data_IF_302383470404
#
_entry.id   IF_302383470404
#
_cell.length_a   1.000
_cell.length_b   1.000
_cell.length_c   1.000
_cell.angle_alpha   90.00
_cell.angle_beta   90.00
_cell.angle_gamma   90.00
#
_symmetry.space_group_name_H-M   'P 1'
#
loop_
_entity.id
_entity.type
_entity.pdbx_description
1 polymer ?
#
# COMPACT_ATOMS: atom_id res chain seq x y z
N UNK A 1 -42.63 88.77 -14.76
CA UNK A 1 -41.33 87.75 -15.00
C UNK A 1 -41.76 86.47 -14.42
N UNK A 2 -41.20 86.08 -15.58
CA UNK A 2 -41.43 84.41 -14.59
C UNK A 2 -39.46 83.62 -15.32
N UNK A 3 -39.04 83.15 -14.38
CA UNK A 3 -37.96 82.47 -14.77
C UNK A 3 -37.55 80.75 -14.27
N UNK A 4 -38.14 80.44 -15.46
CA UNK A 4 -37.93 79.02 -14.84
C UNK A 4 -36.31 78.35 -14.79
N UNK A 5 -36.46 77.39 -13.72
CA UNK A 5 -35.52 76.45 -13.28
C UNK A 5 -35.60 75.37 -13.72
N UNK A 6 -34.70 74.57 -14.39
CA UNK A 6 -34.55 73.12 -15.20
C UNK A 6 -34.45 72.23 -13.71
N UNK A 7 -35.04 71.17 -13.91
CA UNK A 7 -35.04 69.81 -12.82
C UNK A 7 -34.15 68.49 -13.97
N UNK A 8 -32.90 68.52 -12.70
CA UNK A 8 -31.73 67.91 -13.08
C UNK A 8 -32.70 66.44 -12.46
N UNK A 9 -33.05 65.20 -13.27
CA UNK A 9 -32.96 64.09 -13.06
C UNK A 9 -31.65 63.35 -12.64
N UNK A 10 -31.92 62.77 -11.33
CA UNK A 10 -30.72 61.40 -11.60
C UNK A 10 -30.99 60.44 -11.68
N UNK A 11 -30.64 59.75 -12.87
CA UNK A 11 -30.83 58.52 -13.48
C UNK A 11 -29.78 57.59 -11.90
N UNK A 12 -30.60 56.65 -11.40
CA UNK A 12 -30.19 55.75 -10.08
C UNK A 12 -29.64 54.41 -11.10
N UNK A 13 -28.11 54.31 -12.00
CA UNK A 13 -28.13 53.03 -12.69
C UNK A 13 -28.01 52.11 -11.28
N UNK A 14 -28.85 50.76 -11.22
CA UNK A 14 -28.64 50.01 -10.32
C UNK A 14 -27.95 48.71 -10.84
N UNK A 15 -26.88 48.73 -10.72
CA UNK A 15 -25.83 47.53 -11.28
C UNK A 15 -26.24 46.50 -10.06
N UNK A 16 -26.57 45.41 -10.49
CA UNK A 16 -26.79 43.87 -10.18
C UNK A 16 -25.70 43.16 -10.59
N UNK A 17 -24.62 42.85 -8.67
CA UNK A 17 -24.18 42.22 -8.97
C UNK A 17 -24.77 40.67 -9.00
N UNK A 18 -24.70 39.75 -9.90
CA UNK A 18 -25.17 38.64 -9.95
C UNK A 18 -23.81 37.77 -9.44
N UNK A 19 -23.79 37.79 -7.82
CA UNK A 19 -22.96 36.60 -7.26
C UNK A 19 -23.36 35.14 -7.83
N UNK A 20 -22.64 34.38 -8.94
CA UNK A 20 -21.99 33.89 -9.55
C UNK A 20 -22.06 32.35 -7.79
N UNK A 21 -22.86 32.11 -7.02
CA UNK A 21 -21.98 31.04 -6.26
C UNK A 21 -21.89 29.96 -7.04
N UNK A 22 -20.71 29.48 -7.37
CA UNK A 22 -19.91 28.51 -7.81
C UNK A 22 -20.00 27.19 -6.59
N UNK A 23 -21.09 26.43 -6.58
CA UNK A 23 -21.00 25.46 -5.68
C UNK A 23 -19.90 24.27 -6.40
N UNK A 24 -18.71 25.02 -5.66
CA UNK A 24 -17.86 23.86 -5.75
C UNK A 24 -18.06 22.02 -5.39
N UNK A 25 -18.35 21.35 -6.39
CA UNK A 25 -18.86 20.32 -6.47
C UNK A 25 -17.72 19.84 -5.94
N UNK A 26 -17.67 19.00 -4.92
CA UNK A 26 -16.94 18.26 -4.23
C UNK A 26 -16.50 16.90 -5.11
N UNK A 27 -15.33 17.13 -5.49
CA UNK A 27 -15.40 16.03 -6.40
C UNK A 27 -14.72 14.99 -5.65
N UNK A 28 -15.67 14.50 -5.95
CA UNK A 28 -15.47 12.59 -5.10
C UNK A 28 -14.00 11.94 -6.15
N UNK A 29 -13.07 12.44 -5.41
CA UNK A 29 -11.91 11.53 -5.67
C UNK A 29 -11.70 10.17 -6.19
N UNK A 30 -12.75 9.78 -5.61
CA UNK A 30 -12.63 7.92 -6.11
C UNK A 30 -13.43 7.61 -7.30
N UNK A 31 -13.98 8.47 -8.33
CA UNK A 31 -14.24 8.46 -9.62
C UNK A 31 -13.42 8.74 -10.02
N UNK A 32 -12.55 7.92 -11.02
CA UNK A 32 -11.86 8.00 -12.01
C UNK A 32 -12.68 8.29 -13.24
N UNK A 33 -12.88 9.17 -14.36
CA UNK A 33 -13.19 8.93 -15.33
C UNK A 33 -13.62 7.61 -16.34
N UNK A 34 -14.56 6.52 -15.84
CA UNK A 34 -14.64 5.54 -16.92
C UNK A 34 -14.80 5.54 -18.45
N UNK A 35 -13.69 5.30 -19.25
CA UNK A 35 -14.13 4.98 -20.45
C UNK A 35 -15.45 4.52 -20.84
N UNK A 36 -16.33 5.25 -21.38
CA UNK A 36 -17.95 4.58 -22.32
C UNK A 36 -17.72 3.54 -22.65
N UNK A 37 -17.10 2.40 -22.35
CA UNK A 37 -17.37 1.46 -23.17
C UNK A 37 -18.33 0.08 -22.19
N UNK A 38 -19.31 0.09 -23.13
CA UNK A 38 -20.37 -1.09 -22.76
C UNK A 38 -19.62 -2.38 -22.38
N UNK A 39 -20.27 -3.07 -20.89
CA UNK A 39 -20.29 -4.06 -20.24
C UNK A 39 -20.38 -5.58 -21.34
N UNK A 40 -18.66 -6.33 -21.58
CA UNK A 40 -19.01 -7.20 -22.75
C UNK A 40 -18.47 -8.49 -21.74
N UNK A 41 -19.48 -9.59 -21.70
CA UNK A 41 -19.24 -11.15 -21.08
C UNK A 41 -19.34 -10.84 -19.31
N UNK A 42 -19.31 -11.88 -19.07
CA UNK A 42 -19.22 -11.76 -17.42
C UNK A 42 -18.71 -11.41 -16.36
N UNK A 43 -18.46 -11.21 -15.26
CA UNK A 43 -17.64 -10.20 -14.14
C UNK A 43 -16.99 -11.52 -13.98
N UNK A 44 -15.83 -10.85 -14.27
CA UNK A 44 -14.63 -12.19 -13.03
C UNK A 44 -14.55 -12.50 -11.99
N UNK A 45 -14.28 -13.33 -11.65
CA UNK A 45 -14.34 -13.25 -9.60
C UNK A 45 -12.66 -13.24 -9.84
N UNK A 46 -12.33 -11.80 -9.23
CA UNK A 46 -11.06 -12.34 -8.63
C UNK A 46 -10.75 -12.09 -7.29
N UNK A 47 -9.66 -12.83 -6.86
CA UNK A 47 -9.21 -13.92 -5.22
C UNK A 47 -7.60 -12.47 -5.13
N UNK A 48 -7.48 -11.68 -4.03
CA UNK A 48 -6.68 -11.31 -3.79
C UNK A 48 -6.09 -11.47 -2.64
N UNK A 49 -4.98 -11.98 -2.52
CA UNK A 49 -4.59 -12.07 -1.38
C UNK A 49 -4.47 -11.48 0.02
N UNK A 50 -3.68 -9.98 -0.28
CA UNK A 50 -3.92 -9.01 0.36
C UNK A 50 -5.15 -7.73 -0.02
N UNK A 51 -5.60 -7.25 0.94
CA UNK A 51 -6.69 -5.86 0.42
C UNK A 51 -5.98 -5.05 -0.07
N UNK A 52 -4.18 -4.66 -0.36
CA UNK A 52 -4.29 -3.93 -0.98
C UNK A 52 -3.90 -4.21 -2.21
N UNK A 53 -3.73 -5.60 -2.80
CA UNK A 53 -3.71 -5.73 -3.77
C UNK A 53 -5.22 -5.95 -4.31
N UNK A 54 -6.54 -6.22 -3.24
CA UNK A 54 -7.64 -5.98 -3.66
C UNK A 54 -8.41 -4.59 -3.96
N UNK A 55 -7.78 -3.51 -3.49
CA UNK A 55 -8.16 -2.32 -3.87
C UNK A 55 -7.69 -1.78 -4.81
N UNK A 56 -6.12 -2.05 -5.77
CA UNK A 56 -5.95 -1.69 -6.96
C UNK A 56 -6.60 -2.52 -8.03
N UNK A 57 -6.99 -3.67 -8.00
CA UNK A 57 -7.71 -4.62 -8.67
C UNK A 57 -9.54 -4.07 -8.81
N UNK A 58 -9.81 -4.04 -7.74
CA UNK A 58 -11.56 -3.06 -7.67
C UNK A 58 -10.99 -1.66 -8.80
N UNK A 59 -10.24 -1.18 -8.61
CA UNK A 59 -9.99 0.25 -9.37
C UNK A 59 -9.86 0.47 -10.64
N UNK A 60 -8.62 -1.37 -11.21
CA UNK A 60 -8.38 -1.30 -12.46
C UNK A 60 -9.91 -1.99 -12.99
N UNK A 61 -10.07 -3.23 -12.53
CA UNK A 61 -11.41 -3.79 -12.62
C UNK A 61 -12.60 -3.35 -13.11
N UNK A 62 -13.19 -1.99 -12.23
CA UNK A 62 -14.67 -1.50 -11.97
C UNK A 62 -15.14 -1.91 -12.10
N UNK A 63 -16.67 -2.55 -12.66
CA UNK A 63 -17.78 -3.08 -12.82
C UNK A 63 -17.36 -4.41 -13.30
N UNK A 64 -16.04 -5.10 -13.70
CA UNK A 64 -16.22 -6.22 -14.53
C UNK A 64 -15.88 -6.95 -13.99
N UNK A 65 -14.76 -6.83 -12.39
CA UNK A 65 -14.79 -7.19 -11.59
C UNK A 65 -15.58 -7.99 -10.15
N UNK A 66 -14.97 -8.79 -9.46
CA UNK A 66 -16.05 -9.06 -8.14
C UNK A 66 -14.48 -9.31 -7.08
N UNK A 67 -14.03 -8.27 -6.60
CA UNK A 67 -12.62 -9.06 -5.92
C UNK A 67 -13.50 -9.11 -4.56
N UNK A 68 -12.77 -10.65 -3.88
CA UNK A 68 -12.47 -10.89 -2.50
C UNK A 68 -11.06 -11.04 -2.54
N UNK A 69 -11.20 -10.79 -1.24
CA UNK A 69 -9.85 -10.39 -0.27
C UNK A 69 -9.45 -11.63 1.03
N UNK A 70 -8.44 -12.29 1.04
CA UNK A 70 -8.22 -12.92 1.78
C UNK A 70 -7.54 -12.72 3.41
N UNK A 71 -6.34 -11.81 3.38
CA UNK A 71 -6.13 -11.21 4.30
C UNK A 71 -6.36 -9.86 4.25
N UNK A 72 -7.04 -9.29 5.52
CA UNK A 72 -7.54 -7.76 5.93
C UNK A 72 -6.91 -7.19 6.36
N UNK A 73 -6.73 -6.15 6.59
CA UNK A 73 -5.16 -4.95 6.07
C UNK A 73 -4.68 -5.04 8.04
N UNK A 74 -6.07 -5.72 8.50
CA UNK A 74 -5.46 -5.35 10.54
C UNK A 74 -4.80 -6.90 10.28
N UNK A 75 -4.97 -7.69 9.82
CA UNK A 75 -4.23 -8.78 10.43
C UNK A 75 -2.46 -9.04 9.76
N UNK A 76 -1.98 -9.77 10.11
CA UNK A 76 -0.62 -10.37 9.91
C UNK A 76 -0.44 -10.81 8.85
N UNK A 77 -0.05 -10.79 7.48
CA UNK A 77 -0.24 -11.41 6.55
C UNK A 77 0.52 -12.71 6.09
N UNK A 78 1.98 -12.74 7.75
CA UNK A 78 2.77 -13.70 7.60
C UNK A 78 2.52 -15.40 8.33
N UNK A 79 1.15 -14.88 9.35
CA UNK A 79 0.67 -15.81 9.63
C UNK A 79 -1.13 -16.00 9.56
N UNK A 80 -1.47 -15.99 8.60
CA UNK A 80 -2.56 -16.54 8.31
C UNK A 80 -3.27 -17.79 8.40
N UNK A 81 -4.33 -18.44 9.44
CA UNK A 81 -4.47 -19.72 9.23
C UNK A 81 -5.97 -20.06 8.41
N UNK A 82 -5.50 -21.07 7.27
CA UNK A 82 -6.12 -21.63 6.35
C UNK A 82 -7.69 -21.80 6.29
N UNK A 83 -8.02 -21.25 6.41
CA UNK A 83 -10.00 -21.64 5.91
C UNK A 83 -10.94 -22.23 5.07
N UNK A 84 -11.58 -23.68 5.36
CA UNK A 84 -12.31 -24.18 4.12
C UNK A 84 -12.74 -22.91 3.36
N UNK A 85 -13.24 -22.06 3.97
CA UNK A 85 -13.95 -20.79 2.68
C UNK A 85 -12.97 -20.02 1.72
N UNK A 86 -11.59 -20.25 1.99
CA UNK A 86 -10.53 -19.97 0.95
C UNK A 86 -10.72 -21.01 -0.08
N UNK A 87 -10.59 -22.33 0.17
CA UNK A 87 -10.73 -23.18 -0.89
C UNK A 87 -11.89 -22.71 -1.79
N UNK A 88 -12.92 -22.42 -1.05
CA UNK A 88 -14.26 -22.29 -1.84
C UNK A 88 -14.19 -20.99 -2.81
N UNK A 89 -13.68 -19.59 -2.57
CA UNK A 89 -13.20 -18.75 -3.00
C UNK A 89 -11.97 -18.78 -3.85
N UNK A 90 -11.08 -19.84 -4.16
CA UNK A 90 -10.11 -19.95 -4.67
C UNK A 90 -10.39 -20.79 -6.19
N UNK A 91 -11.54 -21.81 -5.46
CA UNK A 91 -12.31 -22.81 -6.45
C UNK A 91 -13.33 -21.94 -7.67
N UNK A 92 -13.72 -20.98 -7.16
CA UNK A 92 -14.42 -20.04 -8.28
C UNK A 92 -14.03 -19.00 -8.95
N UNK A 93 -12.94 -18.56 -8.33
CA UNK A 93 -11.76 -17.68 -9.12
C UNK A 93 -11.24 -17.70 -10.47
N UNK A 94 -11.61 -16.97 -11.24
CA UNK A 94 -10.81 -16.82 -12.52
C UNK A 94 -9.47 -15.76 -12.71
N UNK A 95 -9.02 -15.32 -11.50
CA UNK A 95 -7.83 -14.56 -11.30
C UNK A 95 -7.42 -14.35 -9.77
N UNK A 96 -6.46 -14.88 -9.58
CA UNK A 96 -6.01 -14.80 -8.48
C UNK A 96 -4.49 -13.85 -8.46
N UNK A 97 -4.70 -12.54 -7.34
CA UNK A 97 -3.45 -11.61 -7.60
C UNK A 97 -2.85 -12.17 -6.24
N UNK A 98 -1.69 -12.00 -6.61
CA UNK A 98 -1.04 -13.06 -5.24
C UNK A 98 0.57 -11.91 -5.18
N UNK A 99 0.92 -11.78 -4.00
CA UNK A 99 2.54 -11.61 -3.85
C UNK A 99 3.35 -11.51 -4.70
N UNK A 100 3.78 -12.77 -4.97
CA UNK A 100 4.42 -13.81 -5.77
C UNK A 100 6.28 -13.78 -4.89
N UNK A 101 6.38 -13.18 -3.59
CA UNK A 101 7.19 -13.39 -2.84
C UNK A 101 6.63 -14.39 -2.04
N UNK A 102 7.55 -14.42 -1.03
CA UNK A 102 7.38 -15.48 0.12
C UNK A 102 6.38 -14.99 0.95
N UNK A 103 5.19 -13.84 1.59
CA UNK A 103 4.88 -13.64 2.31
C UNK A 103 3.32 -14.72 2.73
N UNK A 104 3.39 -15.11 1.38
CA UNK A 104 1.97 -16.15 1.55
C UNK A 104 1.93 -17.59 1.95
N UNK A 105 3.99 -17.78 2.09
CA UNK A 105 4.54 -18.81 2.36
C UNK A 105 3.50 -19.60 3.64
N UNK A 106 3.51 -20.79 3.22
CA UNK A 106 2.84 -21.61 4.68
C UNK A 106 1.19 -21.96 4.71
N UNK A 107 0.62 -21.16 3.58
CA UNK A 107 -0.80 -21.00 3.97
C UNK A 107 -1.81 -20.95 2.10
N UNK A 108 -1.02 -20.08 1.21
CA UNK A 108 -1.32 -20.39 -0.07
C UNK A 108 -1.93 -21.77 -1.25
N UNK A 109 0.00 -21.88 -0.72
CA UNK A 109 -0.03 -23.80 -1.72
C UNK A 109 -1.47 -24.43 -0.93
N UNK A 110 -1.19 -24.55 0.54
CA UNK A 110 -2.18 -25.57 0.81
C UNK A 110 -3.61 -25.41 0.32
N UNK A 111 -3.79 -23.90 0.50
CA UNK A 111 -5.45 -23.46 -0.49
C UNK A 111 -5.65 -23.91 -1.39
N UNK A 112 -4.57 -23.85 -2.31
CA UNK A 112 -4.85 -23.75 -3.76
C UNK A 112 -4.58 -25.30 -3.94
N UNK A 113 -4.35 -26.02 -3.73
CA UNK A 113 -3.91 -27.38 -3.67
C UNK A 113 -5.68 -28.11 -3.81
N UNK A 114 -6.19 -27.39 -2.24
CA UNK A 114 -7.80 -27.34 -2.03
C UNK A 114 -8.79 -27.09 -2.60
N UNK A 115 -8.23 -25.99 -3.36
CA UNK A 115 -9.26 -25.47 -4.32
C UNK A 115 -9.44 -26.11 -5.54
N UNK A 116 -8.39 -27.45 -6.26
CA UNK A 116 -8.67 -27.72 -7.31
C UNK A 116 -9.18 -26.78 -8.40
N UNK A 117 -8.14 -25.25 -8.93
CA UNK A 117 -8.39 -24.79 -9.27
C UNK A 117 -7.15 -24.32 -10.68
N UNK A 118 -6.97 -25.26 -11.54
CA UNK A 118 -6.26 -25.17 -12.50
C UNK A 118 -5.94 -23.45 -12.89
N UNK A 119 -6.88 -22.84 -13.14
CA UNK A 119 -6.62 -21.36 -13.75
C UNK A 119 -6.10 -20.66 -13.19
N UNK A 120 -5.81 -21.14 -12.13
CA UNK A 120 -4.76 -19.91 -10.43
C UNK A 120 -3.79 -20.02 -10.35
N UNK A 121 -3.15 -21.16 -10.29
CA UNK A 121 -1.74 -21.91 -10.26
C UNK A 121 -0.66 -21.04 -10.89
N UNK A 122 0.43 -21.43 -10.36
CA UNK A 122 1.66 -20.29 -11.06
C UNK A 122 1.79 -20.69 -12.16
N UNK A 123 1.82 -19.82 -13.21
CA UNK A 123 2.28 -20.28 -14.18
C UNK A 123 1.11 -20.05 -15.61
N UNK A 124 0.18 -19.97 -14.55
CA UNK A 124 -1.58 -20.46 -15.53
C UNK A 124 -1.80 -18.68 -15.66
N UNK A 125 -3.06 -18.40 -16.67
CA UNK A 125 -3.25 -16.99 -17.22
C UNK A 125 -4.26 -16.39 -16.08
N UNK A 126 -4.62 -17.10 -14.98
CA UNK A 126 -5.11 -16.69 -14.34
C UNK A 126 -4.50 -16.26 -12.64
N UNK A 127 -3.20 -16.10 -12.88
CA UNK A 127 -2.74 -16.19 -11.44
C UNK A 127 -1.75 -14.63 -11.80
N UNK A 128 -1.96 -13.69 -11.62
CA UNK A 128 -0.75 -12.61 -11.32
C UNK A 128 0.08 -12.46 -10.24
N UNK A 129 1.11 -12.73 -10.42
CA UNK A 129 2.23 -12.30 -9.64
C UNK A 129 2.73 -10.84 -9.32
N UNK A 130 2.58 -10.23 -8.70
CA UNK A 130 2.92 -8.76 -8.44
C UNK A 130 3.91 -8.57 -8.33
N UNK A 131 4.66 -9.15 -7.86
CA UNK A 131 6.25 -8.69 -7.99
C UNK A 131 7.18 -8.90 -8.76
N UNK A 132 6.52 -8.85 -10.63
CA UNK A 132 7.28 -9.22 -11.55
C UNK A 132 7.52 -7.42 -12.09
N UNK A 133 9.18 -7.09 -12.31
CA UNK A 133 9.25 -5.93 -12.91
C UNK A 133 9.62 -4.76 -11.20
N UNK A 134 9.69 -5.22 -9.99
CA UNK A 134 9.98 -5.22 -9.09
C UNK A 134 11.26 -5.10 -8.57
N UNK A 135 12.35 -3.48 -8.37
CA UNK A 135 13.42 -4.30 -7.64
C UNK A 135 13.70 -4.51 -6.42
N UNK A 136 13.43 -5.92 -5.84
CA UNK A 136 13.22 -6.64 -5.00
C UNK A 136 14.52 -6.53 -4.11
N UNK A 137 14.67 -5.85 -2.88
CA UNK A 137 15.60 -6.04 -1.73
C UNK A 137 15.66 -7.26 -0.96
N UNK A 138 17.62 -7.58 -1.76
CA UNK A 138 17.68 -8.72 -1.44
C UNK A 138 18.24 -9.34 -0.35
N UNK A 139 17.78 -10.52 0.87
CA UNK A 139 18.23 -10.38 2.21
C UNK A 139 19.74 -10.61 2.13
N UNK A 140 20.37 -10.18 3.03
CA UNK A 140 21.83 -10.34 3.25
C UNK A 140 21.89 -11.83 3.66
N UNK A 141 23.37 -12.02 3.76
CA UNK A 141 23.80 -13.49 4.10
C UNK A 141 23.15 -13.90 5.63
N UNK A 142 23.26 -12.35 6.66
CA UNK A 142 22.96 -12.43 8.22
C UNK A 142 21.37 -12.76 8.28
N UNK A 143 20.63 -11.98 7.38
CA UNK A 143 19.13 -12.31 7.26
C UNK A 143 18.66 -13.89 7.07
N UNK A 144 19.55 -14.38 5.82
CA UNK A 144 19.17 -15.58 5.77
C UNK A 144 19.77 -16.92 6.13
N UNK A 145 20.68 -16.73 7.10
CA UNK A 145 21.30 -17.37 8.72
C UNK A 145 20.29 -17.82 9.22
N UNK A 146 19.68 -19.51 9.26
CA UNK A 146 18.88 -19.81 10.06
C UNK A 146 17.66 -20.33 9.06
N UNK A 147 17.46 -19.49 7.92
CA UNK A 147 16.59 -19.81 7.32
C UNK A 147 15.97 -21.28 7.30
N UNK A 148 15.37 -22.33 7.46
CA UNK A 148 14.88 -23.45 6.47
C UNK A 148 15.61 -23.68 5.71
N UNK A 149 16.01 -24.62 5.35
CA UNK A 149 17.09 -24.81 3.63
C UNK A 149 15.83 -25.37 2.88
N UNK A 150 14.94 -25.63 3.30
CA UNK A 150 13.80 -25.73 2.18
C UNK A 150 13.11 -24.32 1.97
N UNK A 151 13.04 -23.81 2.48
CA UNK A 151 12.13 -22.28 1.74
C UNK A 151 13.64 -21.77 1.17
N UNK A 152 14.96 -21.95 1.46
CA UNK A 152 15.73 -21.41 0.52
C UNK A 152 15.54 -22.23 -0.87
N UNK A 153 14.97 -23.58 -0.93
CA UNK A 153 14.72 -24.46 -2.47
C UNK A 153 13.58 -24.60 -3.01
N UNK A 154 12.43 -23.19 -2.38
CA UNK A 154 11.13 -23.61 -3.10
C UNK A 154 11.09 -23.17 -3.87
N UNK A 155 12.09 -22.62 -4.95
CA UNK A 155 12.31 -21.77 -6.04
C UNK A 155 11.86 -23.44 -7.45
N UNK A 156 10.93 -23.13 -7.51
CA UNK A 156 10.12 -23.86 -8.63
C UNK A 156 10.86 -23.10 -9.98
N UNK A 157 11.91 -23.42 -10.72
CA UNK A 157 11.89 -22.79 -11.73
C UNK A 157 13.66 -21.85 -11.79
N UNK A 158 14.18 -21.42 -10.67
CA UNK A 158 15.01 -20.83 -10.54
C UNK A 158 15.28 -19.30 -10.77
N UNK A 159 14.17 -18.88 -10.07
CA UNK A 159 13.74 -17.40 -10.60
C UNK A 159 13.06 -16.90 -9.12
N UNK A 160 12.69 -17.41 -7.70
CA UNK A 160 12.89 -17.28 -6.51
C UNK A 160 13.96 -16.18 -5.64
N UNK A 161 13.91 -15.37 -6.28
CA UNK A 161 14.75 -14.20 -5.12
C UNK A 161 14.34 -13.96 -4.33
N UNK A 162 15.01 -14.61 -3.23
CA UNK A 162 15.34 -14.87 -1.43
C UNK A 162 15.14 -13.09 -1.05
N UNK A 163 13.88 -12.48 -1.05
CA UNK A 163 14.64 -11.09 -0.78
C UNK A 163 13.15 -10.18 0.25
N UNK A 164 12.85 -9.23 0.76
CA UNK A 164 12.20 -8.55 1.05
C UNK A 164 10.83 -8.68 0.30
N UNK A 165 9.46 -8.85 0.49
CA UNK A 165 8.56 -9.46 0.31
C UNK A 165 7.77 -8.38 0.25
N UNK A 166 7.50 -7.32 1.56
CA UNK A 166 7.16 -5.66 1.64
C UNK A 166 7.06 -4.90 0.92
N UNK A 167 7.02 -5.52 -0.66
CA UNK A 167 7.64 -4.14 -1.83
C UNK A 167 6.42 -3.50 -1.93
N UNK A 168 4.97 -3.60 -1.52
CA UNK A 168 3.91 -2.81 -1.68
C UNK A 168 4.07 -1.47 -0.85
N UNK A 169 4.87 -1.53 -0.13
CA UNK A 169 4.64 -0.34 0.95
C UNK A 169 5.41 0.78 0.25
N UNK A 170 6.57 0.33 -0.80
CA UNK A 170 6.83 1.38 -1.67
C UNK A 170 5.63 1.83 -2.52
N UNK A 171 4.76 3.51 -2.31
CA UNK A 171 4.23 3.85 -3.54
C UNK A 171 4.51 3.76 -5.13
N UNK A 172 5.97 4.05 -5.16
CA UNK A 172 6.06 3.52 -6.70
C UNK A 172 6.02 2.08 -7.17
N UNK A 173 5.96 1.16 -6.57
CA UNK A 173 5.67 -0.12 -6.52
C UNK A 173 4.18 -0.60 -7.02
N UNK A 174 3.48 0.50 -6.31
CA UNK A 174 1.96 0.81 -6.64
C UNK A 174 1.70 0.72 -8.15
N UNK A 175 2.22 1.26 -9.14
CA UNK A 175 2.14 1.32 -10.77
C UNK A 175 2.35 0.07 -11.29
N UNK A 176 3.78 -0.31 -10.85
CA UNK A 176 4.16 -1.93 -11.01
C UNK A 176 2.84 -2.87 -10.81
N UNK A 177 2.32 -3.19 -9.64
CA UNK A 177 1.45 -3.84 -9.30
C UNK A 177 0.31 -3.76 -9.92
N UNK A 178 -0.51 -2.46 -10.44
CA UNK A 178 -1.32 -1.97 -11.63
C UNK A 178 -1.25 -2.41 -12.51
N UNK A 179 -0.04 -2.56 -13.48
CA UNK A 179 0.06 -2.76 -14.64
C UNK A 179 0.80 -4.32 -14.90
N UNK A 180 0.56 -5.38 -13.86
CA UNK A 180 0.59 -6.53 -13.72
C UNK A 180 -0.66 -7.13 -13.39
N UNK A 181 -1.56 -6.42 -12.46
CA UNK A 181 -3.43 -6.76 -12.90
C UNK A 181 -3.64 -6.64 -14.23
N UNK A 182 -3.80 -5.32 -14.56
CA UNK A 182 -4.46 -4.55 -15.70
C UNK A 182 -3.49 -5.84 -17.28
N UNK A 183 -2.67 -6.15 -17.28
CA UNK A 183 -2.14 -6.88 -18.59
C UNK A 183 -3.34 -8.32 -18.17
N UNK A 184 -2.97 -8.99 -16.97
CA UNK A 184 -3.73 -10.24 -16.29
C UNK A 184 -4.80 -10.28 -16.80
N UNK A 185 -5.87 -9.35 -16.07
CA UNK A 185 -7.31 -8.98 -16.82
C UNK A 185 -7.41 -8.69 -18.03
N UNK A 186 -6.80 -7.95 -18.80
CA UNK A 186 -6.77 -7.82 -20.03
C UNK A 186 -6.63 -9.28 -20.91
N UNK A 187 -5.51 -10.10 -20.38
CA UNK A 187 -5.35 -11.24 -20.87
C UNK A 187 -6.34 -12.58 -20.64
N UNK A 188 -7.06 -12.58 -19.54
CA UNK A 188 -8.00 -13.29 -19.00
C UNK A 188 -8.88 -12.84 -19.97
N UNK A 189 -9.81 -11.96 -20.11
CA UNK A 189 -10.98 -11.02 -20.31
C UNK A 189 -10.32 -9.96 -21.73
N UNK A 190 -10.47 -11.07 -22.67
CA UNK A 190 -9.77 -10.04 -23.99
C UNK A 190 -10.62 -9.08 -24.71
N UNK A 191 -12.11 -9.26 -24.92
CA UNK A 191 -12.99 -8.22 -25.18
C UNK A 191 -13.04 -6.89 -23.89
N UNK A 192 -12.71 -7.16 -22.94
CA UNK A 192 -12.69 -5.78 -22.07
C UNK A 192 -11.31 -5.87 -21.51
N UNK A 193 -10.28 -6.01 -22.62
CA UNK A 193 -8.73 -5.66 -22.22
C UNK A 193 -8.46 -4.35 -22.55
N UNK A 194 -9.31 -2.95 -23.30
CA UNK A 194 -8.83 -1.80 -23.39
C UNK A 194 -9.42 -1.35 -22.04
N UNK A 195 -10.74 -1.66 -21.83
CA UNK A 195 -11.18 -0.85 -20.25
C UNK A 195 -10.42 -0.58 -19.12
N UNK A 196 -9.48 -2.40 -18.58
CA UNK A 196 -8.60 -2.34 -17.96
C UNK A 196 -7.61 -1.92 -18.14
N UNK A 197 -6.90 -1.84 -19.45
CA UNK A 197 -5.40 -0.72 -19.35
C UNK A 197 -6.18 0.68 -19.39
N UNK A 198 -7.08 1.49 -19.75
CA UNK A 198 -7.53 2.24 -20.02
C UNK A 198 -7.77 3.13 -18.75
N UNK A 199 -8.28 2.04 -17.21
CA UNK A 199 -8.46 1.98 -16.18
C UNK A 199 -6.98 2.52 -15.29
N UNK A 200 -6.06 1.46 -15.96
CA UNK A 200 -4.55 1.46 -15.25
C UNK A 200 -3.95 2.77 -15.36
N UNK A 201 -3.78 3.59 -16.84
CA UNK A 201 -3.03 4.14 -17.20
C UNK A 201 -3.89 5.53 -16.66
N UNK A 202 -5.10 5.65 -16.40
CA UNK A 202 -5.84 7.08 -15.39
C UNK A 202 -4.87 6.66 -13.96
N UNK A 203 -5.37 4.96 -13.27
CA UNK A 203 -4.74 5.14 -12.01
C UNK A 203 -3.06 5.90 -11.91
N UNK A 204 -2.08 5.18 -12.73
CA UNK A 204 -1.07 5.48 -12.93
C UNK A 204 -0.64 7.09 -12.76
N UNK A 205 -1.48 7.57 -13.79
CA UNK A 205 -1.80 9.10 -14.17
C UNK A 205 -1.46 9.71 -12.63
N UNK A 206 -2.76 10.03 -11.63
CA UNK A 206 -2.70 9.73 -10.71
C UNK A 206 -2.05 9.44 -9.45
N UNK A 207 -1.48 8.44 -9.70
CA UNK A 207 -0.88 7.76 -8.59
C UNK A 207 0.61 8.58 -8.85
N UNK A 208 1.36 8.92 -9.90
CA UNK A 208 2.36 9.86 -10.23
C UNK A 208 2.20 11.52 -9.77
N UNK A 209 0.92 11.96 -9.87
CA UNK A 209 0.62 13.56 -9.21
C UNK A 209 1.31 13.29 -7.59
N UNK A 210 0.34 12.07 -6.92
CA UNK A 210 0.61 11.75 -5.61
C UNK A 210 2.00 11.02 -4.96
N UNK A 211 2.73 10.81 -6.08
CA UNK A 211 4.09 10.59 -6.22
C UNK A 211 4.88 11.78 -5.80
N UNK A 212 5.14 12.36 -6.30
CA UNK A 212 5.34 14.00 -6.15
C UNK A 212 4.91 14.77 -4.98
N UNK A 213 3.65 14.68 -4.52
CA UNK A 213 3.64 15.51 -3.31
C UNK A 213 4.15 14.80 -2.31
N UNK A 214 4.12 13.43 -2.12
CA UNK A 214 4.85 12.60 -0.92
C UNK A 214 6.30 12.94 -1.02
N UNK A 215 6.64 12.26 -2.27
CA UNK A 215 8.25 13.00 -2.47
C UNK A 215 9.07 13.83 -1.97
N UNK A 216 8.02 15.11 -1.98
CA UNK A 216 8.64 16.81 -1.37
C UNK A 216 8.51 16.66 -0.40
N UNK A 217 7.40 16.19 0.02
CA UNK A 217 6.82 16.20 1.64
C UNK A 217 8.05 15.59 2.78
N UNK A 218 8.68 13.91 1.73
CA UNK A 218 9.52 13.56 2.89
C UNK A 218 11.36 13.82 2.19
N UNK A 219 11.69 15.01 1.09
CA UNK A 219 12.96 15.38 0.80
C UNK A 219 13.43 15.67 2.04
N UNK A 220 12.95 16.84 3.04
CA UNK A 220 14.24 17.19 3.90
C UNK A 220 14.14 16.15 5.41
N UNK A 221 14.09 15.08 5.10
CA UNK A 221 14.05 13.97 6.30
C UNK A 221 14.95 13.04 5.47
N UNK A 222 15.80 12.95 4.32
CA UNK A 222 16.65 12.17 3.75
C UNK A 222 18.26 12.10 4.56
N UNK A 223 18.76 10.84 4.64
CA UNK A 223 19.67 10.28 5.77
C UNK A 223 18.96 9.60 7.40
N UNK A 224 17.67 10.96 7.40
CA UNK A 224 17.81 10.08 9.10
C UNK A 224 17.22 8.81 9.64
N UNK A 225 17.83 8.47 10.66
CA UNK A 225 17.72 7.19 11.08
C UNK A 225 16.77 7.06 11.72
N UNK A 226 16.10 5.88 12.24
CA UNK A 226 14.62 5.10 12.69
C UNK A 226 14.62 3.78 12.96
N UNK A 227 13.95 3.38 14.20
CA UNK A 227 14.11 1.84 14.20
C UNK A 227 12.95 1.40 13.41
N UNK A 228 12.78 0.15 13.31
CA UNK A 228 11.76 -0.56 12.46
C UNK A 228 11.51 -2.04 13.53
N UNK A 229 9.84 -2.08 13.96
CA UNK A 229 9.69 -3.08 14.15
C UNK A 229 10.47 -4.27 14.07
N UNK A 230 9.59 -4.95 12.37
CA UNK A 230 9.91 -5.48 11.27
C UNK A 230 10.48 -5.26 9.90
N UNK A 231 10.95 -6.01 9.55
CA UNK A 231 11.74 -5.13 7.98
C UNK A 231 10.45 -4.97 6.83
N UNK A 232 9.20 -4.35 7.18
CA UNK A 232 8.46 -4.56 6.05
C UNK A 232 8.42 -2.74 5.43
N UNK A 233 9.30 -1.74 6.34
CA UNK A 233 8.91 -0.20 5.75
C UNK A 233 10.53 -0.19 5.02
N UNK A 234 11.26 -1.27 4.89
CA UNK A 234 12.60 -1.18 3.86
C UNK A 234 11.78 -0.15 2.61
N UNK A 235 11.14 -0.63 1.55
CA UNK A 235 11.24 0.00 0.12
C UNK A 235 10.76 1.27 0.63
N UNK A 236 9.82 1.73 1.65
CA UNK A 236 9.33 2.87 1.77
C UNK A 236 10.61 4.05 2.35
N UNK A 237 11.29 3.81 3.39
CA UNK A 237 12.69 4.08 3.71
C UNK A 237 13.36 4.22 2.89
N UNK A 238 13.69 3.09 1.67
CA UNK A 238 14.87 3.22 0.67
C UNK A 238 14.35 4.14 -0.53
N UNK A 239 13.42 4.57 -0.68
CA UNK A 239 12.43 5.06 -1.56
C UNK A 239 12.72 6.77 -0.75
N UNK A 240 12.66 7.02 0.12
CA UNK A 240 13.26 8.80 0.61
C UNK A 240 14.79 8.78 1.09
N UNK A 241 15.34 7.43 1.02
CA UNK A 241 16.85 8.02 1.44
C UNK A 241 16.90 7.94 3.27
N UNK A 242 15.31 7.51 4.00
CA UNK A 242 15.90 7.13 5.46
C UNK A 242 16.57 5.94 5.13
N UNK A 243 17.16 5.71 6.65
CA UNK A 243 17.76 4.74 6.86
C UNK A 243 17.30 4.04 7.77
N UNK A 244 17.81 2.46 7.78
CA UNK A 244 17.28 1.81 9.18
C UNK A 244 18.31 1.64 10.07
N UNK A 245 18.07 1.74 11.41
CA UNK A 245 19.02 1.80 12.25
C UNK A 245 19.27 0.24 12.69
N UNK A 246 18.33 -0.07 13.67
CA UNK A 246 17.86 -1.73 13.64
C UNK A 246 16.87 -2.03 13.33
N UNK A 247 16.04 -3.09 13.86
CA UNK A 247 14.99 -3.39 13.91
C UNK A 247 14.45 -3.81 15.57
N UNK A 248 13.44 -3.92 16.03
CA UNK A 248 13.08 -4.59 17.23
C UNK A 248 12.92 -6.36 17.13
N UNK A 249 12.29 -6.71 15.80
CA UNK A 249 12.32 -8.20 15.63
C UNK A 249 13.78 -8.74 15.09
N UNK A 250 14.75 -9.05 15.69
CA UNK A 250 16.32 -9.33 15.62
C UNK A 250 16.48 -10.09 14.31
N UNK A 251 15.35 -11.19 13.91
CA UNK A 251 15.51 -11.97 12.86
C UNK A 251 14.03 -12.15 12.81
N UNK A 252 13.53 -12.67 11.07
CA UNK A 252 11.85 -12.44 10.85
C UNK A 252 10.88 -13.62 11.74
N UNK A 253 10.37 -13.24 12.34
CA UNK A 253 9.40 -14.00 13.16
C UNK A 253 9.86 -14.63 15.01
N UNK A 254 10.88 -14.06 14.74
CA UNK A 254 12.14 -14.22 16.31
C UNK A 254 11.45 -12.97 17.31
N UNK A 255 10.71 -13.14 18.26
CA UNK A 255 10.79 -12.33 19.53
C UNK A 255 11.93 -11.63 20.09
N UNK A 256 12.15 -10.18 20.52
CA UNK A 256 12.92 -10.06 20.74
C UNK A 256 13.90 -10.44 22.08
N UNK A 257 14.99 -10.78 22.52
CA UNK A 257 14.95 -11.27 23.64
C UNK A 257 15.20 -9.59 24.92
N UNK A 258 15.27 -10.01 26.14
CA UNK A 258 15.15 -9.01 26.95
C UNK A 258 16.49 -8.27 27.12
N UNK A 259 18.04 -9.15 26.70
CA UNK A 259 18.91 -8.43 26.99
C UNK A 259 19.07 -7.84 25.39
N UNK A 260 18.67 -8.16 24.11
CA UNK A 260 18.43 -7.18 22.97
C UNK A 260 17.59 -6.27 22.94
N UNK A 261 16.83 -6.38 23.56
CA UNK A 261 15.91 -5.20 23.76
C UNK A 261 16.04 -3.79 24.64
N UNK A 262 17.51 -3.83 26.09
CA UNK A 262 18.38 -3.44 26.41
C UNK A 262 19.10 -2.70 26.30
N UNK A 263 19.88 -3.60 25.06
CA UNK A 263 21.46 -3.54 23.73
C UNK A 263 20.44 -2.54 23.58
N UNK A 264 19.14 -2.39 22.39
CA UNK A 264 19.14 -1.99 21.50
C UNK A 264 18.23 -0.19 22.07
N UNK A 265 17.89 -0.56 23.15
CA UNK A 265 17.49 1.15 24.00
C UNK A 265 18.96 1.54 23.84
N UNK A 266 20.00 1.15 24.88
CA UNK A 266 21.20 1.87 24.97
C UNK A 266 21.93 2.27 23.55
N UNK A 267 21.72 1.65 22.68
CA UNK A 267 22.28 2.33 21.27
C UNK A 267 21.32 3.21 21.04
N UNK A 268 20.23 3.22 20.84
CA UNK A 268 18.97 4.01 20.73
C UNK A 268 18.90 5.29 20.80
N UNK A 269 19.70 5.39 22.55
CA UNK A 269 20.07 6.55 23.51
C UNK A 269 21.30 7.53 23.01
N UNK A 270 22.38 6.29 22.89
CA UNK A 270 23.09 7.03 21.93
C UNK A 270 23.89 7.47 21.16
N UNK A 271 23.01 6.73 20.22
CA UNK A 271 22.53 7.30 18.75
C UNK A 271 21.45 8.67 18.57
N UNK A 272 20.76 9.16 19.57
CA UNK A 272 19.50 9.99 19.17
C UNK A 272 18.43 9.48 18.29
N UNK A 273 17.74 8.21 18.44
CA UNK A 273 17.38 7.85 17.46
C UNK A 273 16.06 7.48 18.13
N UNK A 274 15.24 8.60 17.56
CA UNK A 274 13.82 9.46 18.00
C UNK A 274 12.35 8.79 17.27
N UNK A 275 12.50 7.84 16.31
CA UNK A 275 11.52 7.11 15.18
C UNK A 275 10.94 5.94 15.58
N UNK A 276 10.16 5.40 15.92
CA UNK A 276 9.67 3.86 16.14
C UNK A 276 8.84 3.37 14.97
N UNK A 277 9.13 3.02 13.81
CA UNK A 277 7.86 2.10 12.97
C UNK A 277 7.60 0.87 13.23
N UNK A 278 6.27 0.62 13.67
CA UNK A 278 5.50 -0.52 13.40
C UNK A 278 4.35 -0.74 13.01
N UNK A 279 4.22 -2.34 12.85
CA UNK A 279 2.83 -2.30 11.99
C UNK A 279 1.86 -2.92 13.10
N UNK A 280 0.33 -2.20 12.65
CA UNK A 280 -0.93 -2.08 13.94
C UNK A 280 -1.04 -3.81 14.51
N UNK A 281 -0.30 -4.70 14.07
CA UNK A 281 -0.39 -6.54 14.69
C UNK A 281 0.75 -6.39 15.28
N UNK A 282 1.92 -5.95 15.64
CA UNK A 282 2.61 -5.91 16.49
C UNK A 282 2.54 -5.79 17.78
N UNK A 283 3.34 -6.10 18.97
CA UNK A 283 3.37 -6.45 20.29
C UNK A 283 3.10 -4.94 20.43
N UNK A 284 2.36 -4.30 21.36
CA UNK A 284 2.18 -2.75 21.98
C UNK A 284 3.13 -3.35 22.56
N UNK A 285 2.88 -3.98 23.95
CA UNK A 285 3.99 -3.48 24.94
C UNK A 285 4.67 -3.59 24.52
N UNK A 286 5.97 -3.84 23.69
CA UNK A 286 6.86 -3.79 23.50
C UNK A 286 7.69 -2.67 23.24
N UNK A 287 6.47 -1.99 21.97
CA UNK A 287 6.76 -1.10 21.31
C UNK A 287 6.52 0.03 22.41
N UNK A 288 5.72 0.45 23.25
CA UNK A 288 5.63 1.53 24.50
C UNK A 288 6.70 0.98 25.61
N UNK A 289 7.85 -0.22 25.79
CA UNK A 289 8.67 -0.21 26.62
C UNK A 289 9.53 0.29 26.12
N UNK A 290 10.39 0.30 24.54
CA UNK A 290 11.43 0.75 24.07
C UNK A 290 11.10 2.23 24.42
N UNK A 291 9.63 2.55 23.63
CA UNK A 291 9.52 4.24 23.30
C UNK A 291 9.55 4.92 24.58
N UNK A 292 9.22 4.51 25.90
CA UNK A 292 9.13 4.78 27.04
C UNK A 292 10.53 5.05 27.90
N UNK A 293 11.48 4.19 27.47
CA UNK A 293 13.17 4.48 27.88
C UNK A 293 14.20 5.05 27.18
N UNK A 294 13.16 5.67 25.98
CA UNK A 294 14.29 6.25 24.64
C UNK A 294 13.82 7.44 24.66
N UNK A 295 13.05 7.89 24.83
CA UNK A 295 11.93 9.22 24.37
C UNK A 295 11.68 9.08 23.14
N UNK A 296 11.64 8.45 22.24
CA UNK A 296 11.60 7.97 21.01
C UNK A 296 9.98 7.89 20.46
N UNK A 297 9.77 8.91 19.29
CA UNK A 297 7.78 8.61 19.01
C UNK A 297 7.84 7.21 18.69
N UNK A 298 6.78 6.30 18.91
CA UNK A 298 6.32 5.60 18.40
C UNK A 298 5.20 5.85 17.52
N UNK A 299 5.00 4.96 15.67
CA UNK A 299 4.17 5.20 15.42
C UNK A 299 4.23 3.59 15.15
N UNK A 300 2.75 3.34 15.62
CA UNK A 300 2.09 2.13 14.90
C UNK A 300 1.10 2.59 13.53
N UNK A 301 1.39 1.70 12.34
CA UNK A 301 0.66 2.20 11.00
C UNK A 301 0.21 0.86 10.27
N UNK A 302 -0.68 1.37 9.86
CA UNK A 302 -1.48 0.19 8.93
C UNK A 302 -0.13 -0.23 8.16
N UNK A 303 -0.60 -1.09 8.01
CA UNK A 303 0.79 -2.34 6.59
C UNK A 303 -0.19 -2.72 5.35
N UNK A 304 -1.36 -2.48 5.05
CA UNK A 304 -2.43 -2.82 4.54
C UNK A 304 -3.30 -1.43 4.49
N UNK A 305 -4.03 -1.27 2.99
CA UNK A 305 -5.69 -1.00 3.39
C UNK A 305 -6.29 -2.01 3.77
N UNK A 306 -7.13 -0.93 4.75
CA UNK A 306 -8.36 -1.22 5.89
C UNK A 306 -9.40 -0.90 6.09
N UNK A 307 -10.28 -1.33 5.35
CA UNK A 307 -12.02 -0.93 5.29
C UNK A 307 -12.10 -0.51 6.62
N UNK A 308 -11.84 -1.34 7.60
CA UNK A 308 -12.64 -1.05 8.40
C UNK A 308 -12.17 -0.16 9.91
N UNK A 309 -11.23 0.23 9.26
CA UNK A 309 -10.24 1.82 9.99
C UNK A 309 -10.35 3.22 8.98
N UNK A 310 -11.10 2.92 7.96
CA UNK A 310 -11.37 3.89 6.90
C UNK A 310 -10.57 3.98 5.88
N UNK A 311 -9.84 3.38 5.80
CA UNK A 311 -8.55 3.13 5.26
C UNK A 311 -9.35 2.71 2.95
N UNK A 312 -9.37 3.16 2.27
CA UNK A 312 -10.22 2.04 1.50
C UNK A 312 -9.28 2.31 0.13
N UNK A 313 -8.18 3.42 -0.24
CA UNK A 313 -7.82 3.25 -1.50
C UNK A 313 -6.16 3.57 -1.03
N UNK A 314 -5.47 3.11 -2.26
CA UNK A 314 -3.61 3.05 -1.85
C UNK A 314 -3.31 4.77 -1.56
N UNK A 315 -4.17 5.56 -2.08
CA UNK A 315 -4.08 6.69 -1.44
C UNK A 315 -4.25 7.01 -0.53
N UNK A 316 -5.45 6.92 0.16
CA UNK A 316 -5.97 7.13 1.62
C UNK A 316 -4.61 6.38 2.49
N UNK A 317 -4.10 5.40 2.24
CA UNK A 317 -3.64 4.30 2.62
C UNK A 317 -2.04 5.16 2.95
N UNK A 318 -1.08 5.95 2.28
CA UNK A 318 -0.17 6.12 1.71
C UNK A 318 -0.58 8.03 2.17
N UNK A 319 -0.95 8.34 2.05
CA UNK A 319 -1.70 9.94 3.12
C UNK A 319 -1.58 10.19 4.56
N UNK A 320 -2.04 8.63 5.03
CA UNK A 320 -2.36 8.48 6.41
C UNK A 320 -0.98 7.92 6.96
N UNK A 321 -0.24 7.08 5.93
CA UNK A 321 1.32 6.94 6.50
C UNK A 321 2.16 7.99 6.43
N UNK A 322 2.17 8.77 5.68
CA UNK A 322 3.14 10.57 5.50
C UNK A 322 2.82 11.17 6.33
N UNK A 323 1.23 11.61 6.55
CA UNK A 323 0.78 12.54 7.40
C UNK A 323 1.22 11.77 9.08
N UNK A 324 1.36 10.62 9.19
CA UNK A 324 2.19 10.59 10.72
C UNK A 324 3.73 10.51 10.63
N UNK A 325 4.08 10.25 9.71
CA UNK A 325 5.56 9.77 9.63
C UNK A 325 6.39 10.95 9.41
N UNK A 326 5.80 12.07 8.84
CA UNK A 326 6.74 13.22 8.14
C UNK A 326 6.55 14.24 9.34
N UNK A 327 5.71 14.78 10.17
CA UNK A 327 5.62 15.36 11.50
C UNK A 327 6.37 14.77 12.19
N UNK A 328 6.75 13.29 12.60
CA UNK A 328 7.17 12.66 13.73
C UNK A 328 8.75 13.16 13.26
N UNK A 329 9.10 12.98 12.05
CA UNK A 329 10.66 13.01 11.71
C UNK A 329 11.19 14.44 11.56
N UNK A 330 9.74 15.61 11.56
CA UNK A 330 10.07 16.89 12.03
C UNK A 330 10.58 17.07 13.19
N UNK A 331 9.53 16.47 14.21
CA UNK A 331 9.96 16.67 15.47
C UNK A 331 11.24 15.76 15.95
N UNK A 332 11.81 14.83 15.47
CA UNK A 332 12.91 14.28 15.30
C UNK A 332 14.01 15.10 15.59
N UNK A 333 13.80 15.83 14.54
CA UNK A 333 15.02 16.96 13.59
C UNK A 333 15.18 18.11 14.19
N UNK A 334 14.22 18.35 15.12
CA UNK A 334 14.61 19.74 16.37
C UNK A 334 14.71 19.35 17.74
N UNK A 335 14.89 18.04 17.74
CA UNK A 335 15.23 17.64 18.94
C UNK A 335 16.88 16.99 19.38
N UNK A 336 17.28 16.79 18.15
CA UNK A 336 18.32 16.73 17.62
C UNK A 336 19.62 17.39 17.58
#
# INVERSE_FOLDING_TARGET
>A
MQTHSPLTGIVIVLTAVCLVVGAAAAHDENTLPRPDQRRSGPTLNVVATLEHYGAIAKVIGGDRVKVSVIVKGSQNPHTIAVKPSYSVLFNKADVLVANGQLIELGWLDVALINARNAKIQEGHPGFVNCSIGVDIISYSADEIEGTPFFILNLGVGGTLRLGNHHYWLDPGNTAIIGRNIAEKLAEVDLPNAAYYRGNEEHFALHLGEKLKEWDKLMEPFRGMQLVSYHRSWNYLLRRHGLKIFDYIEPKETMPPSAAYMASLVDRMKRSGIKVILAETYQNRSIIDEIARQTGAKALVLPSSISEDQGIRTVFDFFDRIYGELAPALRAAKTSS
#
